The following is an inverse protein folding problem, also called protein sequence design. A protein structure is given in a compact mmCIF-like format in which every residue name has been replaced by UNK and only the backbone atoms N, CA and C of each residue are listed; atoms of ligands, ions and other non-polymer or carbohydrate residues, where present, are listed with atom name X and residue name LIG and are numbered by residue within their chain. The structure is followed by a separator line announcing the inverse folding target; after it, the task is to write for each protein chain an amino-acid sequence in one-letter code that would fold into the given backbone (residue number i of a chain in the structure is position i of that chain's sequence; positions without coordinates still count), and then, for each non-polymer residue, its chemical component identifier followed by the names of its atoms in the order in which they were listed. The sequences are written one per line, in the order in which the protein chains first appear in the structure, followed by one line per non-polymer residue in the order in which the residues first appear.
data_IF_281340360077
#
_entry.id   IF_281340360077
#
_cell.length_a   1.000
_cell.length_b   1.000
_cell.length_c   1.000
_cell.angle_alpha   90.00
_cell.angle_beta   90.00
_cell.angle_gamma   90.00
#
_symmetry.space_group_name_H-M   'P 1'
#
loop_
_entity.id
_entity.type
_entity.pdbx_description
1 polymer ?
#
# COMPACT_ATOMS: atom_id res chain seq x y z
N UNK A 1 -17.16 -14.20 16.54
CA UNK A 1 -17.81 -13.39 14.82
C UNK A 1 -16.81 -11.96 15.02
N UNK A 2 -16.85 -11.70 16.21
CA UNK A 2 -16.31 -9.90 16.04
C UNK A 2 -14.88 -9.92 15.50
N UNK A 3 -14.01 -10.85 15.92
CA UNK A 3 -12.37 -11.06 15.46
C UNK A 3 -12.25 -11.64 14.10
N UNK A 4 -13.32 -12.34 13.65
CA UNK A 4 -13.13 -12.74 12.39
C UNK A 4 -13.35 -11.37 11.63
N UNK A 5 -14.26 -10.68 11.71
CA UNK A 5 -14.86 -9.77 11.13
C UNK A 5 -13.85 -8.68 11.21
N UNK A 6 -12.86 -8.01 11.86
CA UNK A 6 -11.44 -7.82 12.25
C UNK A 6 -10.60 -7.57 11.30
N UNK A 7 -10.18 -9.32 11.40
CA UNK A 7 -9.52 -10.01 10.41
C UNK A 7 -9.89 -9.45 9.19
N UNK A 8 -10.95 -9.40 8.36
CA UNK A 8 -11.69 -9.77 7.28
C UNK A 8 -10.62 -8.42 7.16
N UNK A 9 -11.02 -7.40 7.80
CA UNK A 9 -11.62 -5.93 7.41
C UNK A 9 -9.49 -5.35 7.10
N UNK A 10 -8.92 -6.23 8.37
CA UNK A 10 -7.30 -5.76 8.06
C UNK A 10 -6.88 -6.62 6.53
N UNK A 11 -7.24 -7.39 6.75
CA UNK A 11 -6.86 -8.25 4.88
C UNK A 11 -7.48 -7.34 4.01
N UNK A 12 -8.32 -6.80 4.23
CA UNK A 12 -8.99 -5.80 2.79
C UNK A 12 -8.21 -4.75 2.91
N UNK A 13 -8.01 -4.02 3.89
CA UNK A 13 -6.89 -2.63 3.77
C UNK A 13 -5.53 -3.06 3.51
N UNK A 14 -5.18 -4.29 3.82
CA UNK A 14 -3.76 -5.44 3.20
C UNK A 14 -3.96 -4.97 1.64
N UNK A 15 -4.50 -5.51 1.09
CA UNK A 15 -5.19 -6.03 -0.43
C UNK A 15 -5.34 -4.49 -1.17
N UNK A 16 -6.00 -3.76 -0.28
CA UNK A 16 -6.26 -2.34 -0.70
C UNK A 16 -4.92 -1.11 -0.83
N UNK A 17 -3.76 -1.53 0.36
CA UNK A 17 -2.82 -0.84 0.22
C UNK A 17 -1.71 -1.63 -0.78
N UNK A 18 -1.59 -2.68 -1.16
CA UNK A 18 -0.91 -3.42 -2.17
C UNK A 18 -1.32 -2.47 -3.62
N UNK A 19 -2.88 -2.95 -3.93
CA UNK A 19 -3.33 -2.40 -4.78
C UNK A 19 -3.07 -0.58 -5.11
N UNK A 20 -2.85 -0.07 -4.25
CA UNK A 20 -2.50 1.29 -4.61
C UNK A 20 -1.47 1.69 -4.57
N UNK A 21 -0.21 0.50 -3.99
CA UNK A 21 1.09 1.00 -4.14
C UNK A 21 1.49 0.34 -5.85
N UNK A 22 0.74 -0.46 -6.28
CA UNK A 22 0.71 -1.25 -7.46
C UNK A 22 0.80 0.04 -8.68
N UNK A 23 -0.27 0.60 -8.22
CA UNK A 23 -0.88 1.94 -9.14
C UNK A 23 -0.01 3.09 -8.92
N UNK A 24 0.79 3.44 -8.13
CA UNK A 24 1.49 4.31 -7.51
C UNK A 24 2.98 3.94 -8.45
N UNK A 25 3.12 2.78 -8.07
CA UNK A 25 4.91 2.63 -9.27
C UNK A 25 4.69 2.40 -10.40
N UNK A 26 2.94 1.95 -11.17
CA UNK A 26 3.24 2.55 -12.42
C UNK A 26 2.85 3.79 -13.05
N UNK A 27 2.37 4.51 -12.22
CA UNK A 27 1.90 6.24 -12.88
C UNK A 27 2.08 7.01 -11.70
N UNK A 28 3.59 7.01 -11.53
CA UNK A 28 4.18 8.01 -10.06
C UNK A 28 4.12 9.32 -10.34
N UNK A 29 3.58 9.63 -11.99
CA UNK A 29 3.45 11.58 -11.37
C UNK A 29 1.47 11.68 -12.00
N UNK A 30 1.22 10.93 -11.76
CA UNK A 30 -0.53 10.89 -11.77
C UNK A 30 -0.75 12.26 -10.71
N UNK A 31 -1.45 13.47 -11.01
CA UNK A 31 -2.29 14.55 -10.72
C UNK A 31 -2.67 14.08 -8.86
N UNK A 32 -3.06 13.15 -8.90
CA UNK A 32 -3.49 12.86 -7.47
C UNK A 32 -1.99 12.72 -6.50
N UNK A 33 -1.25 12.02 -7.29
CA UNK A 33 0.37 11.63 -6.28
C UNK A 33 0.66 13.24 -6.19
N UNK A 34 1.04 13.98 -6.98
CA UNK A 34 1.49 15.32 -6.83
C UNK A 34 0.88 16.42 -6.35
N UNK A 35 -0.40 16.13 -6.35
CA UNK A 35 -1.24 16.87 -4.93
C UNK A 35 -0.85 16.40 -3.99
N UNK A 36 -1.28 15.21 -3.36
CA UNK A 36 -0.31 15.01 -2.22
C UNK A 36 1.10 14.78 -1.75
N UNK A 37 1.98 15.17 -2.61
CA UNK A 37 3.43 15.45 -2.62
C UNK A 37 3.65 17.24 -2.49
N UNK A 38 2.72 17.81 -2.42
CA UNK A 38 2.93 19.48 -3.05
C UNK A 38 3.39 19.63 -4.16
N UNK A 39 3.23 18.72 -5.27
CA UNK A 39 4.18 19.10 -6.22
C UNK A 39 3.18 20.09 -7.29
N UNK A 40 3.46 20.99 -7.80
CA UNK A 40 2.17 22.05 -8.70
C UNK A 40 2.57 21.04 -9.77
N UNK A 41 1.33 21.43 -10.68
CA UNK A 41 0.78 20.80 -11.96
C UNK A 41 1.94 20.37 -13.36
N UNK A 42 2.35 21.92 -13.23
CA UNK A 42 3.30 22.75 -14.64
C UNK A 42 4.76 22.58 -14.16
N UNK A 43 4.93 21.45 -13.19
CA UNK A 43 6.52 21.71 -12.82
C UNK A 43 7.08 19.77 -13.16
N UNK A 44 7.42 19.89 -14.36
CA UNK A 44 8.24 18.62 -14.69
C UNK A 44 8.93 18.12 -13.68
N UNK A 45 8.70 16.54 -13.51
CA UNK A 45 9.64 16.04 -12.47
C UNK A 45 10.54 15.21 -12.67
N UNK A 46 11.82 15.49 -12.12
CA UNK A 46 12.75 14.44 -12.34
C UNK A 46 12.96 12.95 -12.50
N UNK A 47 13.42 12.16 -13.07
CA UNK A 47 13.87 10.99 -12.72
C UNK A 47 14.28 10.56 -11.26
N UNK A 48 15.29 10.81 -10.66
CA UNK A 48 15.15 10.80 -9.39
C UNK A 48 14.14 10.89 -7.77
N UNK A 49 13.43 12.21 -8.45
CA UNK A 49 12.06 12.28 -8.07
C UNK A 49 11.21 11.28 -7.79
N UNK A 50 10.64 10.90 -9.12
CA UNK A 50 9.88 9.69 -9.90
C UNK A 50 10.32 8.35 -8.70
N UNK A 51 11.55 8.27 -9.68
CA UNK A 51 12.07 6.70 -8.78
C UNK A 51 12.31 6.84 -6.99
N UNK A 52 12.26 8.15 -6.56
CA UNK A 52 11.66 7.89 -5.02
C UNK A 52 10.14 7.87 -5.13
N UNK A 53 9.56 8.00 -5.43
CA UNK A 53 7.70 8.28 -5.48
C UNK A 53 7.66 6.13 -5.54
N UNK A 54 8.40 5.99 -6.79
CA UNK A 54 8.27 4.32 -7.04
C UNK A 54 9.14 3.68 -5.94
N UNK A 55 9.82 3.86 -5.13
CA UNK A 55 10.32 3.67 -4.44
C UNK A 55 9.78 3.37 -3.20
N UNK A 56 8.84 4.71 -2.34
CA UNK A 56 7.77 4.48 -1.40
C UNK A 56 6.73 3.44 -1.81
N UNK A 57 6.34 3.53 -2.95
CA UNK A 57 5.26 2.62 -3.30
C UNK A 57 5.75 0.64 -2.97
N UNK A 58 7.13 0.87 -3.42
CA UNK A 58 7.51 -0.97 -3.30
C UNK A 58 7.71 -1.28 -1.49
N UNK A 59 7.92 0.06 -0.80
CA UNK A 59 8.06 0.00 0.81
C UNK A 59 6.72 -0.33 1.06
N UNK A 60 6.16 0.02 0.82
CA UNK A 60 4.28 0.14 1.18
C UNK A 60 3.99 -1.20 0.90
N UNK A 61 3.95 -1.88 -0.46
CA UNK A 61 3.77 -3.17 -0.95
C UNK A 61 4.27 -4.01 -0.17
N UNK A 62 5.36 -3.48 0.58
CA UNK A 62 6.57 -4.90 1.12
C UNK A 62 5.92 -4.85 2.68
N UNK A 63 5.81 -3.66 3.25
CA UNK A 63 5.03 -3.61 4.43
C UNK A 63 3.77 -4.32 4.63
N UNK A 64 3.31 -4.22 3.49
CA UNK A 64 1.38 -4.68 3.72
C UNK A 64 1.54 -5.88 3.24
N UNK A 65 2.45 -6.75 2.42
CA UNK A 65 2.36 -7.75 2.19
C UNK A 65 3.14 -8.56 3.59
N UNK A 66 4.45 -8.26 4.16
CA UNK A 66 4.30 -8.98 5.85
C UNK A 66 3.11 -8.67 6.67
N UNK A 67 3.14 -7.41 7.05
CA UNK A 67 1.44 -7.54 7.44
C UNK A 67 0.70 -8.43 7.69
N UNK A 68 -0.19 -8.49 6.22
CA UNK A 68 -0.87 -9.21 5.53
C UNK A 68 -0.59 -10.51 6.32
N UNK A 69 0.31 -11.35 5.86
CA UNK A 69 0.58 -12.61 6.20
C UNK A 69 0.91 -12.92 7.66
N UNK A 70 1.19 -12.19 8.61
CA UNK A 70 1.24 -11.99 9.95
C UNK A 70 -0.76 -12.24 10.56
N UNK A 71 -1.22 -11.37 10.23
CA UNK A 71 -2.65 -10.96 10.44
C UNK A 71 -3.58 -12.76 9.75
N UNK A 72 -3.13 -13.19 8.17
CA UNK A 72 -3.07 -14.74 8.02
C UNK A 72 -3.15 -15.43 9.32
N UNK A 73 -1.68 -15.47 9.39
CA UNK A 73 -1.02 -16.74 10.44
C UNK A 73 -1.83 -16.76 11.78
N UNK A 74 -2.37 -14.86 12.27
CA UNK A 74 -2.67 -15.22 13.58
C UNK A 74 -4.14 -15.69 13.45
N UNK A 75 -5.13 -14.87 12.44
CA UNK A 75 -6.19 -15.84 12.11
C UNK A 75 -6.36 -17.20 11.70
N UNK A 76 -5.04 -17.85 11.67
CA UNK A 76 -5.47 -19.63 11.76
C UNK A 76 -5.26 -20.15 12.96
N UNK A 77 -4.35 -19.52 13.88
CA UNK A 77 -3.59 -19.94 14.95
C UNK A 77 -5.27 -19.51 16.59
N UNK A 78 -5.89 -18.65 16.14
CA UNK A 78 -7.22 -18.19 16.68
C UNK A 78 -8.43 -19.31 16.45
N UNK A 79 -8.31 -19.57 15.17
CA UNK A 79 -9.31 -20.25 14.56
C UNK A 79 -8.98 -21.71 15.41
N UNK A 80 -7.69 -22.38 15.60
CA UNK A 80 -7.59 -23.58 15.75
C UNK A 80 -7.37 -23.86 17.50
N UNK A 81 -6.72 -22.82 18.04
CA UNK A 81 -6.62 -22.83 19.44
C UNK A 81 -7.72 -22.39 20.21
#
# INVERSE_FOLDING_TARGET
MFSLIFYVLILSLNVLIILLGLYVYNDPDNEWIRMFNGIPDHVEQDDVELSQIKFRAVIAIMGATIMGLFTVLQSFVHLLG
#
